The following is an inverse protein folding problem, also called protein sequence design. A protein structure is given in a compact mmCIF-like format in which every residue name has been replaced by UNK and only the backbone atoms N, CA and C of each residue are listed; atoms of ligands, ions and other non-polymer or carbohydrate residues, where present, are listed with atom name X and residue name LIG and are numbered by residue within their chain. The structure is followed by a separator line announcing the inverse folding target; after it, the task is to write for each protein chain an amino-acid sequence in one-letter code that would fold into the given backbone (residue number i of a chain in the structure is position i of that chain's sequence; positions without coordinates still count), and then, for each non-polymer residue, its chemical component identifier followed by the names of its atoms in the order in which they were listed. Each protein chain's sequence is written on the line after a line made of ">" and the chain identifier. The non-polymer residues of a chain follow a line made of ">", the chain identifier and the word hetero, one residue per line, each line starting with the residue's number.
data_IF_704866571757
#
_entry.id   IF_704866571757
#
_cell.length_a   1.000
_cell.length_b   1.000
_cell.length_c   1.000
_cell.angle_alpha   90.00
_cell.angle_beta   90.00
_cell.angle_gamma   90.00
#
_symmetry.space_group_name_H-M   'P 1'
#
loop_
_entity.id
_entity.type
_entity.pdbx_description
1 polymer ?
#
# COMPACT_ATOMS: atom_id res chain seq x y z
N UNK A 1 21.52 -3.07 30.01
CA UNK A 1 20.61 -3.67 29.79
C UNK A 1 20.29 -4.82 31.17
N UNK A 2 18.85 -4.60 30.71
CA UNK A 2 18.07 -5.57 31.77
C UNK A 2 18.18 -7.20 31.27
N UNK A 3 17.81 -7.99 32.58
CA UNK A 3 18.25 -9.57 31.69
C UNK A 3 16.85 -9.86 31.52
N UNK A 4 15.99 -10.39 30.23
CA UNK A 4 14.80 -11.25 30.74
C UNK A 4 14.72 -12.63 30.52
N UNK A 5 13.64 -13.16 31.58
CA UNK A 5 13.84 -14.77 31.17
C UNK A 5 12.62 -14.92 30.13
N UNK A 6 12.35 -15.24 28.65
CA UNK A 6 11.54 -15.34 28.36
C UNK A 6 11.51 -16.47 27.24
N UNK A 7 10.75 -16.71 26.57
CA UNK A 7 10.50 -17.91 25.33
C UNK A 7 11.65 -17.47 23.91
N UNK A 8 12.76 -17.97 23.78
CA UNK A 8 13.35 -17.51 23.09
C UNK A 8 12.64 -17.86 21.35
N UNK A 9 12.37 -17.20 20.46
CA UNK A 9 11.71 -17.17 18.80
C UNK A 9 12.74 -17.22 18.18
N UNK A 10 12.13 -17.79 16.79
CA UNK A 10 13.05 -18.31 15.87
C UNK A 10 12.88 -16.39 14.99
N UNK A 11 14.09 -16.36 14.39
CA UNK A 11 14.16 -15.05 13.68
C UNK A 11 13.66 -15.05 12.48
N UNK A 12 13.00 -16.14 11.67
CA UNK A 12 12.59 -16.37 10.39
C UNK A 12 11.40 -15.93 10.81
N UNK A 13 10.74 -15.87 12.05
CA UNK A 13 8.90 -15.27 12.30
C UNK A 13 9.20 -13.90 12.08
N UNK A 14 10.39 -13.23 11.71
CA UNK A 14 10.25 -11.87 11.30
C UNK A 14 10.67 -11.58 10.19
N UNK A 15 11.10 -12.65 9.26
CA UNK A 15 11.84 -12.30 7.95
C UNK A 15 10.92 -11.69 7.03
N UNK A 16 9.52 -11.69 7.21
CA UNK A 16 8.33 -11.05 6.06
C UNK A 16 8.11 -9.83 6.88
N UNK A 17 8.93 -8.87 7.78
CA UNK A 17 8.40 -7.44 8.39
C UNK A 17 8.81 -6.92 7.53
N UNK A 18 8.18 -5.49 6.91
CA UNK A 18 8.55 -4.62 6.09
C UNK A 18 8.44 -3.60 6.93
N UNK A 19 9.57 -2.46 6.64
CA UNK A 19 9.31 -0.79 6.99
C UNK A 19 8.01 -0.35 6.48
N UNK A 20 7.20 0.31 7.38
CA UNK A 20 6.49 1.05 6.88
C UNK A 20 6.85 2.78 7.04
N UNK A 21 7.31 3.10 8.07
CA UNK A 21 7.08 4.53 8.48
C UNK A 21 8.09 4.76 9.67
N UNK A 22 8.84 5.71 10.07
CA UNK A 22 9.27 6.45 11.63
C UNK A 22 8.28 7.23 12.25
N UNK A 23 7.98 6.93 13.18
CA UNK A 23 6.57 7.65 13.98
C UNK A 23 7.51 8.67 14.46
N UNK A 24 8.43 8.38 15.48
CA UNK A 24 9.37 9.19 16.02
C UNK A 24 10.94 9.20 15.72
N UNK A 25 11.56 10.02 15.11
CA UNK A 25 12.57 9.93 14.97
C UNK A 25 13.41 11.39 15.04
N UNK A 26 14.37 10.89 16.70
CA UNK A 26 14.95 12.20 16.79
C UNK A 26 16.74 11.44 16.97
N UNK A 27 17.45 11.84 15.93
CA UNK A 27 18.72 11.23 15.57
C UNK A 27 18.86 9.87 15.44
N UNK A 28 17.75 8.86 14.57
CA UNK A 28 17.53 7.62 14.53
C UNK A 28 16.04 7.49 15.05
N UNK A 29 15.56 6.34 14.04
CA UNK A 29 14.37 6.00 14.85
C UNK A 29 14.28 5.29 15.99
N UNK A 30 13.54 6.00 16.93
CA UNK A 30 13.13 5.97 17.93
C UNK A 30 11.86 4.86 18.38
N UNK A 31 10.36 5.31 17.21
CA UNK A 31 9.65 4.59 16.67
C UNK A 31 9.11 3.93 15.40
N UNK A 32 9.16 2.92 15.10
CA UNK A 32 8.85 2.70 13.84
C UNK A 32 7.82 2.21 13.73
N UNK A 33 7.14 2.02 12.64
CA UNK A 33 5.65 1.29 12.05
C UNK A 33 6.38 0.19 11.23
N UNK A 34 6.34 -1.39 11.36
CA UNK A 34 6.30 -2.16 10.36
C UNK A 34 4.80 -3.00 10.19
N UNK A 35 5.02 -3.57 8.90
CA UNK A 35 3.88 -4.83 8.60
C UNK A 35 4.31 -6.55 7.81
N UNK A 36 3.43 -7.18 8.89
CA UNK A 36 4.06 -8.66 8.31
C UNK A 36 2.63 -8.91 6.63
N UNK A 37 2.22 -10.07 6.51
CA UNK A 37 1.05 -10.55 5.44
C UNK A 37 0.14 -9.82 5.82
N UNK A 38 -0.32 -9.91 7.96
CA UNK A 38 -1.66 -9.98 8.21
C UNK A 38 -1.56 -8.73 9.37
N UNK A 39 -0.34 -8.43 9.98
CA UNK A 39 -0.39 -7.89 11.47
C UNK A 39 0.48 -6.15 11.14
N UNK A 40 0.30 -5.61 12.15
CA UNK A 40 1.33 -4.25 12.24
C UNK A 40 2.21 -4.61 13.49
N UNK A 41 2.78 -3.77 13.57
CA UNK A 41 3.93 -3.85 14.48
C UNK A 41 4.48 -3.04 14.76
N UNK A 42 4.72 -1.92 16.47
CA UNK A 42 5.31 -1.12 16.51
C UNK A 42 7.11 -1.68 17.12
N UNK A 43 8.08 -0.62 16.34
CA UNK A 43 9.47 -1.26 17.05
C UNK A 43 9.82 0.04 17.98
N UNK A 44 9.68 -0.31 18.73
CA UNK A 44 10.54 1.02 19.84
C UNK A 44 11.49 0.35 20.51
N UNK A 45 12.98 1.62 19.99
CA UNK A 45 13.84 1.38 20.83
C UNK A 45 13.87 1.91 22.15
N UNK A 46 14.76 0.79 22.96
CA UNK A 46 14.75 0.83 24.53
C UNK A 46 16.03 1.32 25.23
N UNK A 47 17.10 0.38 24.90
CA UNK A 47 18.38 1.01 25.34
C UNK A 47 19.83 0.42 24.26
N UNK A 48 20.62 0.77 24.91
CA UNK A 48 21.85 -0.18 24.01
C UNK A 48 22.76 -0.13 25.29
N UNK A 49 23.57 -1.18 24.75
CA UNK A 49 24.90 -1.34 25.60
C UNK A 49 26.08 -0.29 25.76
N UNK A 50 25.59 0.45 24.79
CA UNK A 50 26.86 1.62 24.21
C UNK A 50 27.96 0.83 23.67
N UNK A 51 27.96 -0.12 23.06
CA UNK A 51 29.55 -0.69 22.03
C UNK A 51 28.80 -1.60 21.65
N UNK A 52 27.99 -2.62 21.40
CA UNK A 52 27.67 -3.67 20.42
C UNK A 52 26.16 -3.74 19.88
N UNK A 53 25.50 -3.81 21.17
CA UNK A 53 23.75 -3.67 21.37
C UNK A 53 22.93 -3.39 21.43
N UNK A 54 21.85 -3.67 20.23
CA UNK A 54 21.06 -2.05 20.24
C UNK A 54 19.56 -3.07 20.39
N UNK A 55 18.76 -2.93 21.72
CA UNK A 55 17.43 -3.06 22.10
C UNK A 55 16.57 -2.58 21.86
N UNK A 56 15.33 -3.73 20.81
CA UNK A 56 13.69 -3.32 20.52
C UNK A 56 13.19 -3.87 21.20
N UNK A 57 11.98 -2.75 21.30
CA UNK A 57 10.98 -4.04 22.05
C UNK A 57 9.45 -3.71 20.52
N UNK A 58 9.35 -4.67 20.13
CA UNK A 58 8.21 -5.15 19.14
C UNK A 58 7.08 -5.55 19.34
N UNK A 59 5.94 -4.90 19.33
CA UNK A 59 4.64 -5.00 20.04
C UNK A 59 3.58 -5.11 18.33
N UNK A 60 2.72 -6.46 18.76
CA UNK A 60 2.07 -6.33 17.81
C UNK A 60 0.39 -5.67 17.86
N UNK A 61 0.34 -5.01 17.06
CA UNK A 61 -0.52 -3.75 17.29
C UNK A 61 -1.98 -4.03 16.28
N UNK A 62 -3.22 -4.09 16.48
CA UNK A 62 -4.05 -4.52 16.11
C UNK A 62 -4.81 -2.83 15.48
N UNK A 63 -5.16 -3.00 13.64
CA UNK A 63 -5.45 -1.71 13.11
C UNK A 63 -6.07 -0.48 14.32
N UNK A 64 -7.47 -1.30 15.00
CA UNK A 64 -8.10 -0.53 15.76
C UNK A 64 -7.36 0.53 17.12
N UNK A 65 -5.83 -0.50 17.57
CA UNK A 65 -5.05 0.26 18.52
C UNK A 65 -4.44 1.38 17.74
N UNK A 66 -4.30 0.93 17.05
CA UNK A 66 -3.54 2.12 15.75
C UNK A 66 -3.84 3.15 15.74
N UNK A 67 -5.35 3.07 15.09
CA UNK A 67 -6.26 4.16 14.95
C UNK A 67 -6.34 5.10 16.06
N UNK A 68 -6.71 4.30 17.55
CA UNK A 68 -6.66 4.78 18.83
C UNK A 68 -5.20 5.42 19.19
N UNK A 69 -4.24 4.97 18.64
CA UNK A 69 -3.03 5.84 19.01
C UNK A 69 -2.83 6.70 18.32
N UNK A 70 -2.88 7.00 17.03
CA UNK A 70 -2.77 8.19 15.84
C UNK A 70 -3.54 9.11 16.28
N UNK A 71 -4.86 9.06 16.68
CA UNK A 71 -5.78 9.55 16.95
C UNK A 71 -5.20 10.41 18.60
N UNK A 72 -4.58 10.46 19.13
CA UNK A 72 -4.36 10.13 20.32
C UNK A 72 -5.58 10.15 21.28
N UNK A 73 -6.13 8.72 21.63
CA UNK A 73 -7.34 8.37 22.14
C UNK A 73 -6.69 7.49 23.06
N UNK A 74 -5.22 6.98 22.56
CA UNK A 74 -4.52 5.96 23.73
C UNK A 74 -2.95 6.51 23.98
N UNK A 75 -2.72 6.50 24.60
CA UNK A 75 -0.83 6.46 24.67
C UNK A 75 -0.14 5.20 23.98
N UNK A 76 1.03 5.60 24.02
CA UNK A 76 2.00 4.02 23.52
C UNK A 76 2.11 3.58 24.97
N UNK A 77 2.44 3.61 25.85
CA UNK A 77 2.35 3.52 27.53
C UNK A 77 1.35 2.50 27.58
N UNK A 78 0.01 2.54 27.13
CA UNK A 78 -1.79 2.10 27.23
C UNK A 78 -1.50 0.82 26.51
N UNK A 79 -1.03 1.29 25.20
CA UNK A 79 -0.81 0.60 24.36
C UNK A 79 -0.07 -1.19 24.51
N UNK A 80 1.34 -0.76 25.17
CA UNK A 80 2.11 -1.90 25.58
C UNK A 80 1.63 -2.42 26.85
N UNK A 81 0.69 -1.35 27.42
CA UNK A 81 0.35 -2.50 29.07
C UNK A 81 -1.15 -3.62 28.77
N UNK A 82 -1.47 -3.03 27.49
CA UNK A 82 -2.42 -3.81 27.35
C UNK A 82 -2.20 -5.19 25.96
N UNK A 83 -0.77 -4.93 25.45
CA UNK A 83 -0.71 -6.11 24.82
C UNK A 83 -0.41 -7.60 25.11
N UNK A 84 -1.35 -8.59 24.64
CA UNK A 84 -0.93 -9.83 25.55
C UNK A 84 0.28 -10.42 25.37
N UNK A 85 1.00 -9.76 25.08
CA UNK A 85 2.66 -10.22 24.91
C UNK A 85 3.49 -8.78 23.80
N UNK A 86 4.64 -9.04 24.47
CA UNK A 86 6.15 -7.97 23.96
C UNK A 86 7.50 -9.29 23.30
N UNK A 87 7.67 -8.83 22.71
CA UNK A 87 9.19 -8.74 21.89
C UNK A 87 10.28 -8.37 21.95
N UNK A 88 11.25 -8.75 22.56
CA UNK A 88 12.39 -8.17 22.70
C UNK A 88 13.43 -8.50 21.34
N UNK A 89 14.01 -7.73 21.30
CA UNK A 89 14.71 -8.06 20.16
C UNK A 89 16.41 -7.68 20.42
N UNK A 90 17.44 -8.12 20.54
CA UNK A 90 18.98 -7.37 20.99
C UNK A 90 19.80 -7.47 19.30
N UNK A 91 19.77 -6.58 18.91
CA UNK A 91 20.82 -6.62 18.14
C UNK A 91 21.99 -6.13 17.72
N UNK A 92 22.71 -7.22 17.75
CA UNK A 92 24.61 -7.27 18.03
C UNK A 92 24.87 -6.63 16.47
N UNK A 93 26.14 -5.80 16.12
CA UNK A 93 27.05 -5.47 15.03
C UNK A 93 27.69 -6.46 14.94
N UNK A 94 28.01 -7.40 14.02
CA UNK A 94 29.36 -8.50 13.93
C UNK A 94 30.16 -8.47 12.88
N UNK A 95 31.36 -7.72 12.99
CA UNK A 95 32.28 -7.90 11.84
C UNK A 95 32.73 -9.17 11.44
N UNK A 96 32.52 -9.29 10.06
CA UNK A 96 33.19 -10.40 9.67
C UNK A 96 34.68 -9.79 8.78
N UNK A 97 35.82 -10.50 9.04
CA UNK A 97 36.69 -10.12 7.65
C UNK A 97 36.75 -11.42 7.21
N UNK A 98 36.94 -11.39 5.93
CA UNK A 98 36.85 -12.47 4.87
C UNK A 98 38.40 -12.23 4.28
N UNK A 99 38.68 -13.35 3.30
CA UNK A 99 39.92 -13.33 2.99
C UNK A 99 39.55 -14.06 1.96
N UNK A 100 39.77 -13.51 0.64
CA UNK A 100 39.27 -13.95 -0.82
C UNK A 100 40.14 -15.54 -1.16
N UNK A 101 40.04 -16.26 -2.32
CA UNK A 101 40.45 -17.53 -2.26
C UNK A 101 41.71 -17.18 -2.47
N UNK A 102 42.47 -16.09 -2.61
CA UNK A 102 43.94 -15.53 -3.11
C UNK A 102 44.45 -14.87 -1.76
N UNK A 103 43.90 -15.62 -0.77
CA UNK A 103 44.61 -14.66 0.75
C UNK A 103 44.41 -12.75 0.85
N UNK A 104 43.62 -12.47 0.28
CA UNK A 104 43.72 -10.89 -0.06
C UNK A 104 42.39 -10.31 0.51
N UNK A 105 42.95 -9.80 1.91
CA UNK A 105 41.47 -9.25 2.44
C UNK A 105 40.74 -8.62 1.76
N UNK A 106 39.54 -9.29 1.86
CA UNK A 106 38.20 -7.88 1.82
C UNK A 106 37.73 -7.18 2.50
N UNK A 107 36.88 -6.10 2.46
CA UNK A 107 36.37 -5.35 3.16
C UNK A 107 35.45 -6.35 3.81
N UNK A 108 35.68 -5.73 5.02
CA UNK A 108 35.02 -6.19 6.53
C UNK A 108 33.62 -5.82 6.21
N UNK A 109 32.62 -6.82 6.34
CA UNK A 109 31.08 -6.75 6.14
C UNK A 109 30.84 -7.08 7.42
N UNK A 110 29.98 -6.01 7.59
CA UNK A 110 28.95 -5.69 9.18
C UNK A 110 27.78 -6.64 8.86
N UNK A 111 27.29 -7.56 9.78
CA UNK A 111 26.20 -8.76 9.66
C UNK A 111 25.87 -8.07 11.10
N UNK A 112 24.29 -8.46 11.11
CA UNK A 112 23.53 -8.25 12.03
C UNK A 112 22.93 -9.25 12.62
N UNK A 113 23.61 -9.81 13.67
CA UNK A 113 22.73 -10.79 15.10
C UNK A 113 21.93 -10.13 15.75
N UNK A 114 20.40 -11.31 15.43
CA UNK A 114 19.37 -10.91 16.20
C UNK A 114 19.24 -11.93 16.98
N UNK A 115 18.51 -11.36 18.46
CA UNK A 115 17.95 -12.38 19.20
C UNK A 115 16.62 -12.12 19.59
N UNK A 116 15.63 -13.20 19.55
CA UNK A 116 14.65 -12.17 19.59
C UNK A 116 13.84 -13.19 21.39
N UNK A 117 13.46 -12.57 21.87
CA UNK A 117 12.54 -13.16 23.14
C UNK A 117 11.48 -12.84 23.44
N UNK A 118 10.60 -13.39 23.36
CA UNK A 118 9.04 -13.19 24.15
C UNK A 118 9.15 -13.09 25.10
N UNK A 119 7.94 -12.25 25.77
CA UNK A 119 7.39 -12.11 27.14
C UNK A 119 5.76 -12.11 26.91
N UNK A 120 5.42 -13.21 27.88
CA UNK A 120 4.04 -12.98 27.52
C UNK A 120 3.06 -12.20 28.74
N UNK A 121 3.82 -11.71 29.77
CA UNK A 121 3.58 -10.19 30.88
C UNK A 121 4.52 -8.97 30.53
N UNK A 122 3.84 -7.98 29.62
CA UNK A 122 4.03 -7.09 29.70
C UNK A 122 4.87 -5.95 30.36
N UNK A 123 4.37 -6.52 31.71
CA UNK A 123 4.95 -5.90 33.13
C UNK A 123 6.04 -6.19 33.32
N UNK A 124 6.54 -7.14 32.83
CA UNK A 124 7.86 -7.87 32.84
C UNK A 124 8.94 -6.77 31.83
N UNK A 125 8.66 -5.99 31.22
CA UNK A 125 9.51 -5.25 30.58
C UNK A 125 8.75 -2.81 31.03
N UNK A 126 8.54 -3.19 32.29
CA UNK A 126 7.85 -2.25 32.78
C UNK A 126 9.25 -0.64 32.99
N UNK A 127 10.16 -1.04 33.09
CA UNK A 127 11.43 -0.50 33.37
C UNK A 127 11.82 0.23 31.44
N UNK A 128 11.53 -0.36 30.53
CA UNK A 128 10.89 0.41 29.43
C UNK A 128 10.06 1.12 28.66
N UNK A 129 8.68 1.13 29.67
CA UNK A 129 8.11 1.46 29.51
C UNK A 129 7.77 3.46 29.42
N UNK A 130 7.17 3.62 28.42
CA UNK A 130 6.93 5.04 27.98
C UNK A 130 6.60 6.05 29.22
N UNK A 131 6.54 7.29 29.05
CA UNK A 131 5.91 8.27 29.82
C UNK A 131 4.27 7.91 29.66
N UNK A 132 3.17 8.32 30.58
CA UNK A 132 1.52 8.36 30.97
C UNK A 132 1.45 9.45 29.58
N UNK A 133 2.01 10.49 29.50
CA UNK A 133 1.79 11.24 28.52
C UNK A 133 2.38 10.84 26.91
N UNK A 134 2.36 9.64 26.74
CA UNK A 134 3.40 9.00 25.28
C UNK A 134 1.74 8.81 24.21
N UNK A 135 1.33 10.04 23.78
CA UNK A 135 0.76 10.64 23.10
C UNK A 135 1.62 10.45 21.60
N UNK A 136 0.87 10.15 20.40
CA UNK A 136 1.31 9.83 18.98
C UNK A 136 1.81 11.85 18.58
N UNK A 137 2.60 12.25 18.18
CA UNK A 137 3.32 13.68 17.77
C UNK A 137 3.51 13.56 16.79
N UNK A 138 2.54 14.25 15.89
CA UNK A 138 2.60 14.11 14.61
C UNK A 138 3.61 15.19 14.46
N UNK A 139 4.06 16.42 15.12
CA UNK A 139 5.62 16.22 15.22
C UNK A 139 6.74 16.16 14.90
N UNK A 140 7.11 14.90 15.36
CA UNK A 140 8.16 14.16 15.74
C UNK A 140 7.95 12.93 14.48
N UNK A 141 6.76 12.61 13.45
CA UNK A 141 6.66 11.94 12.52
C UNK A 141 7.21 12.52 11.73
N UNK A 142 8.33 12.25 10.91
CA UNK A 142 8.74 13.15 9.39
C UNK A 142 8.38 12.42 8.28
N UNK A 143 7.38 13.24 7.32
CA UNK A 143 6.84 12.23 6.21
C UNK A 143 5.40 12.10 6.53
N UNK A 144 4.89 12.15 7.85
CA UNK A 144 2.89 11.72 8.35
C UNK A 144 2.44 12.91 8.38
N UNK A 145 1.34 12.71 7.41
CA UNK A 145 -0.30 13.84 7.40
C UNK A 145 -0.94 12.66 8.11
N UNK A 146 -1.56 13.28 9.09
CA UNK A 146 -2.57 13.24 10.24
C UNK A 146 -3.74 13.86 9.76
N UNK A 147 -3.70 14.62 8.96
CA UNK A 147 -4.71 15.84 8.67
C UNK A 147 -5.78 15.62 7.54
N UNK A 148 -5.50 14.42 6.92
CA UNK A 148 -6.35 13.48 6.02
C UNK A 148 -7.55 12.40 6.77
N UNK A 149 -8.31 12.05 5.68
CA UNK A 149 -9.08 10.86 6.45
C UNK A 149 -8.25 9.84 6.24
N UNK A 150 -8.30 9.19 7.83
CA UNK A 150 -6.73 8.48 8.53
C UNK A 150 -7.96 6.85 8.77
N UNK A 151 -8.70 7.50 9.49
CA UNK A 151 -9.14 6.04 9.56
C UNK A 151 -10.19 5.16 8.86
N UNK A 152 -9.98 3.90 8.33
CA UNK A 152 -10.54 3.24 7.58
C UNK A 152 -12.19 2.81 8.31
N UNK A 153 -12.63 2.87 7.49
CA UNK A 153 -14.35 2.17 7.72
C UNK A 153 -14.54 1.31 6.84
N UNK A 154 -15.89 0.75 7.23
CA UNK A 154 -16.89 -0.10 6.31
C UNK A 154 -17.32 0.27 5.36
N UNK A 155 -17.17 -0.42 4.36
CA UNK A 155 -17.23 0.11 3.09
C UNK A 155 -17.63 -0.95 2.15
N UNK A 156 -19.28 -1.13 1.26
CA UNK A 156 -19.91 -1.80 1.06
C UNK A 156 -19.50 -2.24 -0.45
N UNK A 157 -19.24 -3.16 -0.98
CA UNK A 157 -19.30 -3.13 -2.68
C UNK A 157 -19.94 -3.83 -3.12
N UNK A 158 -21.05 -3.35 -3.83
CA UNK A 158 -22.28 -4.09 -3.93
C UNK A 158 -22.45 -5.25 -5.21
N UNK A 159 -22.54 -6.51 -4.84
CA UNK A 159 -22.07 -7.77 -5.92
C UNK A 159 -23.54 -8.31 -6.01
N UNK A 160 -23.74 -8.92 -7.42
CA UNK A 160 -24.47 -9.53 -7.89
C UNK A 160 -24.61 -10.53 -8.65
N UNK A 161 -25.62 -11.70 -8.90
CA UNK A 161 -25.67 -12.50 -9.96
C UNK A 161 -24.90 -14.04 -9.31
N UNK A 162 -24.04 -14.63 -10.47
CA UNK A 162 -23.22 -15.82 -9.61
C UNK A 162 -22.10 -15.60 -10.06
N UNK A 163 -21.16 -15.59 -8.35
CA UNK A 163 -20.06 -15.60 -8.42
C UNK A 163 -19.02 -16.89 -8.28
N UNK A 164 -17.95 -17.32 -9.73
CA UNK A 164 -17.23 -18.52 -9.16
C UNK A 164 -16.29 -18.22 -8.53
N UNK A 165 -15.20 -19.02 -7.71
CA UNK A 165 -14.16 -18.98 -6.63
C UNK A 165 -13.05 -17.91 -7.49
N UNK A 166 -12.78 -18.18 -8.99
CA UNK A 166 -12.05 -17.09 -9.87
C UNK A 166 -12.90 -15.46 -10.04
N UNK A 167 -14.01 -15.73 -10.47
CA UNK A 167 -14.30 -14.58 -10.00
C UNK A 167 -14.26 -13.62 -8.86
N UNK A 168 -14.08 -13.73 -7.84
CA UNK A 168 -13.82 -13.42 -6.76
C UNK A 168 -12.42 -12.99 -6.44
N UNK A 169 -11.62 -14.12 -6.45
CA UNK A 169 -10.40 -13.95 -6.74
C UNK A 169 -9.80 -12.86 -8.36
N UNK A 170 -10.20 -12.95 -8.92
CA UNK A 170 -10.23 -11.74 -9.94
C UNK A 170 -10.40 -10.60 -9.41
N UNK A 171 -11.51 -10.59 -8.93
CA UNK A 171 -12.00 -9.25 -9.04
C UNK A 171 -11.30 -8.55 -7.60
N UNK A 172 -11.15 -9.08 -6.29
CA UNK A 172 -10.08 -8.78 -5.49
C UNK A 172 -8.74 -8.63 -5.48
N UNK A 173 -7.87 -9.05 -6.63
CA UNK A 173 -6.81 -8.85 -7.54
C UNK A 173 -7.03 -7.17 -7.83
N UNK A 174 -8.15 -6.90 -8.80
CA UNK A 174 -8.28 -6.08 -9.96
C UNK A 174 -8.41 -4.95 -8.87
N UNK A 175 -9.83 -5.00 -8.19
CA UNK A 175 -9.92 -3.60 -6.83
C UNK A 175 -8.99 -3.11 -6.53
N UNK A 176 -8.35 -4.37 -5.50
CA UNK A 176 -6.82 -4.03 -4.92
C UNK A 176 -5.84 -3.22 -5.33
N UNK A 177 -5.77 -3.31 -6.71
CA UNK A 177 -4.81 -2.55 -7.89
C UNK A 177 -5.39 -1.41 -7.96
N UNK A 178 -6.60 -1.32 -8.07
CA UNK A 178 -7.08 0.10 -8.30
C UNK A 178 -7.01 1.10 -6.97
N UNK A 179 -7.49 0.27 -6.16
CA UNK A 179 -7.19 0.55 -4.95
C UNK A 179 -6.02 1.38 -4.40
N UNK A 180 -5.10 0.35 -4.38
CA UNK A 180 -3.65 0.80 -4.04
C UNK A 180 -3.12 1.84 -5.12
N UNK A 181 -3.36 1.85 -6.44
CA UNK A 181 -3.16 3.30 -7.39
C UNK A 181 -3.45 4.45 -6.82
N UNK A 182 -4.41 4.49 -6.87
CA UNK A 182 -5.71 5.99 -6.20
C UNK A 182 -4.87 6.16 -5.24
N UNK A 183 -4.80 5.42 -4.19
CA UNK A 183 -3.97 6.10 -3.01
C UNK A 183 -2.65 6.62 -2.88
N UNK A 184 -1.96 5.79 -3.64
CA UNK A 184 -0.35 6.29 -4.13
C UNK A 184 -0.29 7.68 -4.87
N UNK A 185 -1.50 7.69 -5.60
CA UNK A 185 -1.41 9.08 -6.26
C UNK A 185 -1.87 10.43 -5.60
N UNK A 186 -2.25 10.11 -4.23
CA UNK A 186 -3.00 11.05 -3.28
C UNK A 186 -2.81 10.82 -1.91
N UNK A 187 -1.46 10.48 -1.53
CA UNK A 187 -1.28 9.81 -0.24
C UNK A 187 -2.23 10.35 1.32
N UNK A 188 -2.83 9.50 1.75
CA UNK A 188 -3.86 10.44 3.10
C UNK A 188 -3.08 10.31 4.28
N UNK A 189 -1.53 9.58 4.55
CA UNK A 189 -0.79 9.10 5.72
C UNK A 189 0.40 9.18 5.58
N UNK A 190 1.32 8.64 4.50
CA UNK A 190 2.52 8.92 4.58
C UNK A 190 3.06 10.04 3.10
N UNK A 191 3.24 11.19 3.56
CA UNK A 191 4.02 12.00 2.60
C UNK A 191 5.15 11.28 1.40
N UNK A 192 5.82 10.21 2.07
CA UNK A 192 7.13 9.83 1.22
C UNK A 192 6.48 8.99 0.32
N UNK A 193 4.94 8.48 0.25
CA UNK A 193 4.28 7.54 -1.15
C UNK A 193 5.12 8.50 -2.23
N UNK A 194 4.76 9.69 -2.61
CA UNK A 194 5.20 10.18 -3.94
C UNK A 194 6.60 10.12 -4.37
N UNK A 195 7.58 9.68 -3.49
CA UNK A 195 8.91 9.17 -3.39
C UNK A 195 8.82 8.03 -4.25
N UNK A 196 8.04 7.29 -3.33
CA UNK A 196 8.16 5.71 -3.67
C UNK A 196 7.51 5.77 -5.06
N UNK A 197 6.70 6.34 -5.22
CA UNK A 197 6.12 6.67 -6.88
C UNK A 197 7.02 6.74 -7.72
N UNK A 198 7.98 7.66 -7.38
CA UNK A 198 9.11 8.47 -8.62
C UNK A 198 9.69 6.99 -8.67
N UNK A 199 10.12 6.74 -7.85
CA UNK A 199 11.09 5.69 -7.42
C UNK A 199 10.81 4.37 -8.23
N UNK A 200 9.61 3.80 -8.09
CA UNK A 200 9.17 2.59 -8.86
C UNK A 200 8.64 3.00 -10.35
N UNK A 201 8.46 4.43 -10.89
CA UNK A 201 8.35 4.79 -12.30
C UNK A 201 9.80 4.89 -13.19
N UNK A 202 10.88 4.90 -11.78
CA UNK A 202 11.99 5.11 -12.31
C UNK A 202 12.61 3.46 -12.93
N UNK A 203 12.20 2.67 -11.57
CA UNK A 203 12.47 1.01 -12.50
C UNK A 203 11.90 0.67 -13.61
N UNK A 204 12.98 -0.51 -14.15
CA UNK A 204 12.77 -0.50 -15.86
C UNK A 204 11.74 -0.94 -16.11
N UNK A 205 11.01 -0.84 -17.54
CA UNK A 205 10.25 -0.71 -18.34
C UNK A 205 9.99 -1.59 -19.47
N UNK A 206 10.27 -2.72 -19.07
CA UNK A 206 10.92 -3.96 -20.77
C UNK A 206 9.45 -4.55 -21.22
N UNK A 207 8.52 -3.95 -20.63
CA UNK A 207 7.19 -4.74 -21.13
C UNK A 207 5.87 -4.68 -20.45
N UNK A 208 5.23 -6.47 -20.90
CA UNK A 208 3.87 -6.04 -19.68
C UNK A 208 4.39 -6.36 -18.03
N UNK A 209 5.51 -7.06 -17.83
CA UNK A 209 6.12 -6.90 -16.72
C UNK A 209 6.27 -6.20 -15.85
N UNK A 210 6.88 -5.05 -16.18
CA UNK A 210 6.58 -3.46 -15.92
C UNK A 210 5.26 -3.29 -15.52
N UNK A 211 4.16 -3.34 -16.16
CA UNK A 211 3.06 -3.32 -15.27
C UNK A 211 2.07 -3.94 -14.11
N UNK A 212 2.88 -5.45 -14.31
CA UNK A 212 2.45 -6.23 -13.28
C UNK A 212 3.37 -5.34 -11.75
N UNK A 213 4.52 -5.24 -12.03
CA UNK A 213 5.64 -4.85 -10.80
C UNK A 213 4.79 -3.43 -10.34
N UNK A 214 4.65 -2.54 -11.50
CA UNK A 214 4.14 -1.29 -10.90
C UNK A 214 2.41 -1.33 -9.46
N UNK A 215 1.68 -2.35 -9.88
CA UNK A 215 0.51 -2.51 -9.31
C UNK A 215 1.02 -3.46 -7.93
N UNK A 216 1.78 -4.08 -8.04
CA UNK A 216 1.92 -5.21 -7.02
C UNK A 216 3.11 -4.57 -5.93
N UNK A 217 4.17 -3.46 -6.74
CA UNK A 217 4.61 -2.76 -5.46
C UNK A 217 4.39 -1.35 -4.88
N UNK A 218 3.45 -1.24 -5.49
CA UNK A 218 1.96 0.34 -5.13
C UNK A 218 1.92 -0.26 -3.79
N UNK A 219 1.09 -1.38 -3.98
CA UNK A 219 0.34 -2.42 -3.14
C UNK A 219 1.34 -2.86 -1.85
N UNK A 220 2.90 -3.39 -1.91
CA UNK A 220 3.43 -3.08 -1.19
C UNK A 220 4.02 -1.98 -0.49
N UNK A 221 3.43 -0.62 -0.85
CA UNK A 221 3.93 0.64 -0.23
C UNK A 221 3.12 0.74 0.18
N UNK A 222 1.55 0.70 0.14
CA UNK A 222 0.53 0.70 1.17
C UNK A 222 1.33 0.28 2.72
N UNK A 223 0.60 1.32 3.21
CA UNK A 223 0.83 1.30 4.92
C UNK A 223 -0.62 0.13 5.82
N UNK A 224 -0.02 -1.06 6.53
CA UNK A 224 -1.08 -1.54 6.58
C UNK A 224 -2.42 -1.40 7.25
N UNK A 225 -2.29 -0.14 7.72
CA UNK A 225 -3.32 0.72 8.31
C UNK A 225 -4.48 0.98 7.45
N UNK A 226 -4.04 1.26 6.35
CA UNK A 226 -4.94 1.57 4.50
C UNK A 226 -4.84 0.40 3.89
N UNK A 227 -4.38 -0.74 3.91
CA UNK A 227 -4.73 -1.84 3.40
C UNK A 227 -5.94 -2.25 3.06
N UNK A 228 -6.14 -2.81 2.03
CA UNK A 228 -7.44 -3.64 2.10
C UNK A 228 -7.75 -4.70 2.89
N UNK A 229 -9.33 -4.85 3.57
CA UNK A 229 -9.07 -5.74 4.61
C UNK A 229 -10.44 -6.20 4.54
N UNK A 230 -10.76 -7.49 4.21
CA UNK A 230 -12.62 -7.72 3.81
C UNK A 230 -13.17 -8.35 5.19
N UNK A 231 -13.63 -7.51 5.55
CA UNK A 231 -14.49 -7.73 7.01
C UNK A 231 -15.88 -9.07 6.85
N UNK A 232 -16.56 -8.69 5.98
CA UNK A 232 -17.96 -9.95 5.62
C UNK A 232 -17.84 -10.00 4.30
N UNK A 233 -18.43 -11.26 4.08
CA UNK A 233 -18.68 -11.57 2.45
C UNK A 233 -20.43 -12.30 2.86
N UNK A 234 -21.51 -11.39 2.18
CA UNK A 234 -22.75 -11.90 1.94
C UNK A 234 -22.97 -12.26 0.74
N UNK A 235 -23.61 -13.34 0.43
CA UNK A 235 -23.34 -14.29 -0.60
C UNK A 235 -24.92 -13.85 -0.74
N UNK A 236 -25.67 -13.18 -0.97
CA UNK A 236 -27.00 -13.22 -1.69
C UNK A 236 -27.34 -12.31 -2.81
N UNK A 237 -28.09 -12.49 -4.10
CA UNK A 237 -28.16 -11.74 -5.05
C UNK A 237 -29.73 -10.71 -5.02
N UNK A 238 -29.62 -9.55 -4.70
CA UNK A 238 -28.38 -8.95 -4.22
C UNK A 238 -27.54 -9.23 -3.09
N UNK A 239 -26.35 -9.01 -2.46
CA UNK A 239 -25.12 -9.02 -1.47
C UNK A 239 -24.22 -8.09 -1.68
N UNK A 240 -23.16 -8.20 -1.35
CA UNK A 240 -22.13 -7.63 -0.72
C UNK A 240 -21.05 -8.19 -0.13
N UNK A 241 -19.59 -7.26 -0.56
CA UNK A 241 -18.74 -7.87 -0.17
C UNK A 241 -18.29 -6.19 0.90
N UNK A 242 -18.03 -6.69 1.95
CA UNK A 242 -17.67 -5.29 3.37
C UNK A 242 -16.26 -5.29 3.48
N UNK A 243 -15.56 -4.44 2.99
CA UNK A 243 -13.88 -3.98 3.22
C UNK A 243 -14.08 -3.08 4.12
N UNK A 244 -12.80 -3.04 4.93
CA UNK A 244 -12.47 -1.76 5.99
C UNK A 244 -11.50 -1.62 4.92
N UNK A 245 -11.70 0.00 4.95
CA UNK A 245 -10.42 0.66 4.11
C UNK A 245 -10.92 2.25 3.98
N UNK A 246 -9.92 3.16 3.22
CA UNK A 246 -10.12 5.04 3.03
C UNK A 246 -11.48 4.94 2.39
N UNK A 247 -12.95 5.10 3.12
CA UNK A 247 -14.01 5.65 2.12
C UNK A 247 -13.47 6.65 0.93
N UNK A 248 -12.86 7.48 0.87
CA UNK A 248 -12.60 8.45 -0.48
C UNK A 248 -12.08 7.33 -1.65
N UNK A 249 -10.93 6.83 -0.82
CA UNK A 249 -10.13 6.44 -2.27
C UNK A 249 -11.15 4.67 -2.89
N UNK A 250 -12.18 4.16 -1.44
CA UNK A 250 -13.33 3.46 -2.53
C UNK A 250 -14.44 4.01 -3.07
N UNK A 251 -14.74 5.31 -2.99
CA UNK A 251 -15.28 6.44 -3.96
C UNK A 251 -14.78 7.00 -5.24
N UNK A 252 -13.57 6.79 -4.86
CA UNK A 252 -12.49 7.24 -6.19
C UNK A 252 -12.37 6.05 -7.41
N UNK A 253 -12.23 4.54 -6.69
CA UNK A 253 -12.67 3.54 -7.71
C UNK A 253 -14.19 3.59 -8.17
N UNK A 254 -14.85 3.44 -7.61
CA UNK A 254 -16.17 3.76 -7.51
C UNK A 254 -16.32 4.61 -9.18
N UNK A 255 -16.44 6.20 -8.86
CA UNK A 255 -15.74 6.72 -9.79
C UNK A 255 -15.36 7.03 -11.08
N UNK A 256 -14.28 6.26 -10.89
CA UNK A 256 -13.07 5.47 -12.34
C UNK A 256 -14.00 5.10 -13.35
N UNK A 257 -15.05 4.02 -12.55
CA UNK A 257 -15.76 2.94 -13.18
C UNK A 257 -17.18 3.16 -13.71
N UNK A 258 -17.61 4.26 -12.82
CA UNK A 258 -18.90 4.90 -13.29
C UNK A 258 -19.10 5.97 -14.24
N UNK A 259 -17.52 6.44 -14.27
CA UNK A 259 -17.18 7.40 -15.42
C UNK A 259 -16.67 6.82 -16.82
N UNK A 260 -16.06 5.59 -16.93
CA UNK A 260 -15.59 5.01 -17.71
C UNK A 260 -16.80 4.41 -18.73
N UNK A 261 -18.43 4.27 -17.99
CA UNK A 261 -19.81 3.71 -18.73
C UNK A 261 -20.06 4.18 -19.45
N UNK A 262 -20.04 3.81 -20.73
CA UNK A 262 -20.21 5.00 -22.19
C UNK A 262 -19.27 5.60 -22.72
N UNK A 263 -18.36 5.72 -21.66
CA UNK A 263 -17.38 6.22 -22.40
C UNK A 263 -15.83 5.24 -23.00
N UNK A 264 -15.80 4.14 -23.13
CA UNK A 264 -14.79 2.44 -24.31
C UNK A 264 -14.68 3.55 -25.45
N UNK A 265 -15.68 3.88 -26.46
CA UNK A 265 -15.52 4.11 -27.91
C UNK A 265 -14.13 5.00 -27.83
N UNK A 266 -14.51 6.16 -26.79
CA UNK A 266 -13.45 7.06 -26.47
C UNK A 266 -12.36 6.78 -26.18
N UNK A 267 -12.25 6.31 -24.89
CA UNK A 267 -10.92 5.57 -24.44
C UNK A 267 -10.31 4.68 -25.21
N UNK A 268 -10.88 3.82 -25.76
CA UNK A 268 -10.25 2.62 -26.83
C UNK A 268 -9.56 3.62 -27.64
N UNK A 269 -10.50 5.02 -28.57
CA UNK A 269 -9.48 5.57 -29.39
C UNK A 269 -8.11 6.26 -28.94
N UNK A 270 -7.95 6.66 -28.04
CA UNK A 270 -7.14 7.39 -27.19
C UNK A 270 -5.65 6.51 -27.03
N UNK A 271 -6.61 5.00 -26.38
CA UNK A 271 -5.32 4.21 -26.19
C UNK A 271 -4.78 3.21 -27.31
N UNK A 272 -5.65 3.34 -28.21
CA UNK A 272 -4.71 3.00 -29.77
C UNK A 272 -3.94 4.14 -30.18
N UNK A 273 -4.65 5.45 -29.57
CA UNK A 273 -3.18 6.45 -30.04
C UNK A 273 -1.91 6.25 -29.79
N UNK A 274 -1.74 6.60 -28.07
CA UNK A 274 -0.63 6.00 -27.64
C UNK A 274 -0.35 4.44 -28.02
N UNK A 275 -1.02 3.36 -28.51
CA UNK A 275 0.08 2.32 -28.52
C UNK A 275 0.36 2.14 -30.46
N UNK A 276 -0.52 3.49 -30.82
CA UNK A 276 0.55 3.49 -32.07
C UNK A 276 1.56 4.38 -31.77
N UNK A 277 1.91 5.03 -31.66
CA UNK A 277 2.97 5.85 -31.34
C UNK A 277 3.98 4.86 -30.68
N UNK A 278 3.97 4.72 -29.40
CA UNK A 278 4.65 3.18 -29.21
C UNK A 278 5.19 2.55 -29.60
N UNK A 279 4.39 2.24 -31.25
CA UNK A 279 4.52 0.71 -31.83
C UNK A 279 5.28 0.61 -32.93
N UNK A 280 5.48 2.25 -33.39
CA UNK A 280 6.02 2.65 -34.09
C UNK A 280 7.44 3.11 -34.47
N UNK A 281 7.75 3.38 -32.96
CA UNK A 281 9.31 3.31 -32.08
C UNK A 281 9.93 1.91 -32.18
N UNK A 282 8.98 1.49 -31.70
CA UNK A 282 9.35 -0.33 -31.40
C UNK A 282 9.75 -0.02 -29.92
N UNK A 283 9.15 0.79 -29.04
CA UNK A 283 9.21 1.31 -27.54
C UNK A 283 8.53 0.40 -26.72
N UNK A 284 7.54 -0.80 -27.18
CA UNK A 284 6.89 -1.35 -25.99
C UNK A 284 7.82 -2.03 -24.62
N UNK A 285 8.77 -2.56 -25.18
CA UNK A 285 9.66 -3.16 -24.56
C UNK A 285 11.16 -3.03 -24.23
N UNK A 286 11.41 -1.86 -24.63
CA UNK A 286 12.34 -1.22 -24.34
C UNK A 286 12.28 -0.08 -23.34
N UNK A 287 13.19 -0.37 -22.47
CA UNK A 287 13.36 0.05 -21.10
C UNK A 287 13.90 2.25 -21.20
N UNK A 288 12.93 2.73 -20.81
CA UNK A 288 13.32 4.13 -20.91
C UNK A 288 13.46 4.70 -19.69
N UNK A 289 13.47 4.16 -19.03
CA UNK A 289 13.22 5.01 -17.28
C UNK A 289 14.19 6.10 -16.56
N UNK A 290 15.44 6.05 -17.54
CA UNK A 290 16.57 6.54 -17.39
C UNK A 290 16.51 7.55 -18.26
N UNK A 291 15.82 7.70 -19.64
CA UNK A 291 15.74 8.42 -20.68
C UNK A 291 15.17 10.22 -20.68
N UNK A 292 15.66 10.91 -20.35
CA UNK A 292 15.08 12.42 -20.24
C UNK A 292 13.84 12.47 -21.81
N UNK A 293 12.83 13.39 -21.92
CA UNK A 293 12.06 13.29 -22.55
C UNK A 293 12.83 13.91 -23.94
N UNK A 294 13.92 15.05 -23.74
CA UNK A 294 14.64 15.68 -25.27
C UNK A 294 15.61 14.30 -25.76
N UNK A 295 15.54 13.51 -25.47
CA UNK A 295 16.50 11.84 -26.38
C UNK A 295 15.55 11.55 -26.77
N UNK A 296 14.00 11.50 -26.46
CA UNK A 296 12.89 10.43 -26.95
C UNK A 296 12.73 10.03 -28.62
N UNK A 297 12.71 9.19 -28.92
CA UNK A 297 12.91 9.14 -30.48
C UNK A 297 11.11 9.72 -31.00
N UNK A 298 11.03 11.01 -30.55
CA UNK A 298 9.67 11.20 -30.57
C UNK A 298 9.96 12.65 -31.68
N UNK A 299 8.85 13.06 -32.66
CA UNK A 299 8.94 14.62 -32.92
C UNK A 299 7.81 15.13 -32.06
N UNK A 300 8.07 16.31 -31.94
CA UNK A 300 7.22 17.67 -31.29
C UNK A 300 5.66 16.88 -31.28
N UNK A 301 5.23 16.85 -32.59
CA UNK A 301 3.34 16.54 -32.70
C UNK A 301 3.43 14.84 -32.40
N UNK A 302 4.12 13.95 -32.16
CA UNK A 302 4.10 13.05 -30.78
C UNK A 302 4.23 12.59 -29.81
N UNK A 303 4.67 13.69 -29.06
CA UNK A 303 5.17 14.12 -28.11
C UNK A 303 3.61 14.90 -27.52
N UNK A 304 3.36 16.13 -28.00
CA UNK A 304 1.71 16.55 -27.86
C UNK A 304 0.62 15.12 -28.21
N UNK A 305 0.78 14.53 -29.45
CA UNK A 305 -0.14 13.80 -29.37
C UNK A 305 -0.16 12.48 -27.75
N UNK A 306 1.01 12.29 -27.79
CA UNK A 306 0.58 11.35 -26.35
C UNK A 306 0.47 11.68 -25.54
N UNK A 307 0.57 13.27 -24.61
CA UNK A 307 0.10 14.00 -23.76
C UNK A 307 -1.31 14.46 -23.72
N UNK A 308 -1.82 14.87 -25.04
CA UNK A 308 -3.58 14.92 -25.18
C UNK A 308 -4.32 13.83 -24.81
N UNK A 309 -3.73 13.05 -25.23
CA UNK A 309 -4.09 11.47 -25.04
C UNK A 309 -4.23 10.72 -23.72
N UNK A 310 -3.13 10.93 -23.21
CA UNK A 310 -2.98 10.70 -21.96
C UNK A 310 -4.14 11.50 -20.78
N UNK A 311 -3.46 12.95 -21.20
CA UNK A 311 -4.88 13.73 -20.51
C UNK A 311 -5.79 13.57 -20.24
N UNK A 312 -6.95 13.19 -22.13
CA UNK A 312 -8.32 13.43 -22.35
C UNK A 312 -8.64 11.23 -21.56
N UNK A 313 -7.43 10.34 -21.60
CA UNK A 313 -8.33 9.44 -20.73
C UNK A 313 -8.54 9.89 -19.37
N UNK A 314 -7.50 10.34 -18.67
CA UNK A 314 -7.94 10.93 -17.00
C UNK A 314 -8.93 11.65 -17.15
N UNK A 315 -9.14 12.90 -18.26
CA UNK A 315 -10.23 13.16 -18.14
C UNK A 315 -11.36 12.42 -18.07
N UNK A 316 -11.54 11.56 -18.98
CA UNK A 316 -13.17 10.66 -19.28
C UNK A 316 -13.12 9.78 -17.97
N UNK A 317 -12.26 9.65 -17.23
CA UNK A 317 -12.22 8.72 -15.83
C UNK A 317 -12.21 9.76 -14.72
N UNK A 318 -12.38 10.78 -14.79
CA UNK A 318 -12.75 11.55 -13.79
C UNK A 318 -11.50 11.65 -12.66
N UNK A 319 -10.41 11.85 -12.95
CA UNK A 319 -9.13 11.52 -11.97
C UNK A 319 -8.04 12.43 -12.53
N UNK A 320 -8.42 13.39 -13.28
CA UNK A 320 -7.35 14.08 -13.62
C UNK A 320 -6.45 14.91 -12.44
N UNK A 321 -7.44 15.52 -11.48
CA UNK A 321 -6.40 15.97 -10.29
C UNK A 321 -5.52 15.32 -9.75
N UNK A 322 -5.60 13.80 -9.38
CA UNK A 322 -4.58 12.66 -9.36
C UNK A 322 -3.39 12.33 -9.90
N UNK A 323 -3.87 12.57 -11.18
CA UNK A 323 -3.30 11.75 -12.63
C UNK A 323 -1.65 13.08 -12.45
N UNK A 324 -2.01 13.97 -12.65
CA UNK A 324 -1.12 15.05 -12.19
C UNK A 324 0.34 14.89 -11.04
N UNK A 325 0.11 14.22 -9.99
CA UNK A 325 1.41 13.58 -9.74
C UNK A 325 1.87 12.23 -10.51
N UNK A 326 0.99 11.36 -10.98
CA UNK A 326 1.88 10.65 -11.71
C UNK A 326 2.59 10.85 -13.06
N UNK A 327 1.87 12.13 -13.85
CA UNK A 327 2.52 12.95 -14.45
C UNK A 327 4.16 13.13 -13.88
N UNK A 328 4.27 14.48 -12.81
CA UNK A 328 5.00 14.44 -12.42
C UNK A 328 6.21 13.82 -11.95
N UNK A 329 5.75 12.64 -11.30
CA UNK A 329 6.42 11.63 -10.61
C UNK A 329 7.21 10.68 -12.03
N UNK A 330 6.83 10.71 -13.22
CA UNK A 330 7.34 10.00 -14.15
C UNK A 330 8.79 10.44 -14.65
N UNK A 331 9.39 9.65 -15.13
CA UNK A 331 10.88 10.26 -15.79
C UNK A 331 10.32 10.69 -16.95
N UNK A 332 9.74 10.74 -17.66
CA UNK A 332 9.13 10.69 -19.01
C UNK A 332 8.20 10.58 -19.46
N UNK A 333 7.66 10.99 -20.51
CA UNK A 333 6.51 10.67 -21.18
C UNK A 333 5.81 9.06 -21.72
N UNK A 334 7.01 8.13 -21.88
CA UNK A 334 6.70 7.25 -21.99
C UNK A 334 5.92 5.94 -21.14
N UNK A 335 7.04 6.50 -20.08
CA UNK A 335 6.75 5.96 -18.50
C UNK A 335 5.70 6.16 -18.65
N UNK A 336 5.40 7.48 -18.28
CA UNK A 336 4.25 8.23 -17.96
C UNK A 336 2.36 7.58 -19.17
N UNK A 337 2.68 7.50 -20.33
CA UNK A 337 1.95 6.65 -20.88
C UNK A 337 1.66 5.41 -20.80
N UNK A 338 2.94 4.93 -20.54
CA UNK A 338 3.01 3.02 -20.20
C UNK A 338 2.02 2.45 -18.78
N UNK A 339 2.12 3.88 -17.72
CA UNK A 339 1.65 3.83 -16.88
C UNK A 339 0.00 4.04 -17.42
N UNK A 340 -0.35 4.98 -17.59
CA UNK A 340 -2.06 5.25 -17.86
C UNK A 340 -2.46 3.72 -18.63
N UNK A 341 -1.69 3.26 -20.12
CA UNK A 341 -2.51 2.33 -20.46
C UNK A 341 -2.27 1.24 -19.38
N UNK A 342 -1.85 1.09 -18.42
CA UNK A 342 -1.49 0.09 -17.58
C UNK A 342 -2.97 -0.18 -16.58
N UNK A 343 -3.47 1.19 -16.04
CA UNK A 343 -4.45 1.52 -15.36
C UNK A 343 -5.53 1.38 -16.31
N UNK A 344 -6.12 1.91 -17.45
CA UNK A 344 -6.59 1.55 -18.07
C UNK A 344 -7.31 0.37 -18.58
N UNK A 345 -6.13 -0.64 -18.54
CA UNK A 345 -6.16 -2.32 -18.43
C UNK A 345 -7.00 -2.82 -17.22
N UNK A 346 -6.81 -1.99 -15.96
CA UNK A 346 -7.40 -2.67 -14.86
C UNK A 346 -8.77 -1.88 -14.68
N UNK A 347 -9.00 -1.04 -15.26
CA UNK A 347 -10.37 -0.57 -15.40
C UNK A 347 -11.72 -1.11 -16.00
N UNK A 348 -11.13 -1.62 -17.25
CA UNK A 348 -11.66 -2.64 -18.16
C UNK A 348 -11.98 -3.73 -17.63
N UNK A 349 -10.94 -4.36 -16.59
CA UNK A 349 -11.31 -5.76 -16.28
C UNK A 349 -12.29 -5.52 -15.26
N UNK A 350 -12.26 -4.37 -14.22
CA UNK A 350 -13.32 -4.19 -12.95
C UNK A 350 -14.73 -4.06 -13.94
N UNK A 351 -14.82 -3.04 -14.91
CA UNK A 351 -15.92 -2.92 -15.61
C UNK A 351 -16.45 -3.92 -16.09
N UNK A 352 -15.52 -5.19 -17.00
CA UNK A 352 -16.61 -6.17 -17.47
C UNK A 352 -17.09 -6.92 -16.36
N UNK A 353 -16.60 -6.80 -14.97
CA UNK A 353 -17.32 -7.17 -14.02
C UNK A 353 -18.97 -6.66 -13.75
N UNK A 354 -19.33 -5.29 -13.99
CA UNK A 354 -20.12 -4.44 -13.80
C UNK A 354 -21.23 -4.56 -15.20
N UNK A 355 -20.55 -4.76 -16.64
CA UNK A 355 -21.33 -5.58 -17.81
C UNK A 355 -21.84 -6.79 -17.66
N UNK A 356 -21.23 -7.65 -16.74
CA UNK A 356 -21.71 -9.08 -16.30
C UNK A 356 -22.73 -8.75 -15.36
N UNK A 357 -23.34 -8.04 -14.83
CA UNK A 357 -24.15 -7.63 -13.56
C UNK A 357 -23.35 -8.40 -12.30
N UNK A 358 -22.21 -8.41 -12.29
CA UNK A 358 -21.19 -9.21 -11.01
C UNK A 358 -21.17 -8.40 -9.84
N UNK A 359 -20.98 -6.81 -10.66
CA UNK A 359 -20.85 -5.85 -9.58
C UNK A 359 -21.81 -4.90 -9.52
N UNK A 360 -22.00 -4.00 -9.33
CA UNK A 360 -22.78 -2.81 -9.24
C UNK A 360 -22.23 -1.52 -8.41
N UNK A 361 -21.32 -0.70 -8.66
CA UNK A 361 -20.27 0.47 -8.14
C UNK A 361 -21.24 1.73 -8.46
N UNK A 362 -22.35 1.73 -9.14
CA UNK A 362 -23.18 2.87 -9.35
C UNK A 362 -24.00 2.91 -7.96
N UNK A 363 -24.64 1.84 -7.33
CA UNK A 363 -25.24 1.83 -5.80
C UNK A 363 -24.62 2.54 -4.82
N UNK A 364 -25.07 3.84 -4.49
CA UNK A 364 -24.95 4.50 -2.55
C UNK A 364 -24.83 3.28 -1.79
N UNK A 365 -23.88 3.94 -0.99
CA UNK A 365 -23.80 2.62 -0.05
C UNK A 365 -25.43 2.52 0.96
N UNK A 366 -26.68 3.40 0.74
CA UNK A 366 -27.69 3.42 1.66
C UNK A 366 -28.42 2.51 0.75
N UNK A 367 -28.41 2.53 -0.37
CA UNK A 367 -29.11 1.85 -1.46
C UNK A 367 -28.70 0.25 -1.27
N UNK A 368 -27.48 -0.04 -1.55
CA UNK A 368 -26.75 -1.36 -1.11
C UNK A 368 -27.24 -2.05 0.03
N UNK A 369 -26.93 -1.37 0.73
CA UNK A 369 -27.57 -1.56 2.32
C UNK A 369 -29.38 -2.19 2.50
N UNK A 370 -30.20 -1.11 1.96
CA UNK A 370 -31.44 -1.30 1.55
C UNK A 370 -32.00 -2.53 1.26
N UNK A 371 -31.26 -2.78 -0.35
CA UNK A 371 -31.15 -3.90 -1.42
C UNK A 371 -30.96 -5.27 -0.17
N UNK A 372 -29.89 -5.18 0.28
CA UNK A 372 -29.48 -6.66 1.35
C UNK A 372 -30.89 -6.87 2.14
N UNK A 373 -30.84 -5.56 3.13
CA UNK A 373 -31.80 -6.08 4.14
C UNK A 373 -33.21 -6.61 3.77
N UNK A 374 -33.68 -5.94 2.48
CA UNK A 374 -34.90 -6.71 1.70
C UNK A 374 -34.81 -7.93 1.07
N UNK A 375 -33.74 -8.14 0.59
CA UNK A 375 -33.23 -9.39 0.11
C UNK A 375 -33.35 -10.46 1.53
N UNK A 376 -32.41 -10.02 2.60
CA UNK A 376 -32.60 -10.54 3.79
C UNK A 376 -33.74 -11.10 4.74
N UNK A 377 -34.38 -10.42 4.70
CA UNK A 377 -35.92 -10.35 5.11
C UNK A 377 -37.09 -11.38 4.01
N UNK A 378 -36.58 -11.74 2.66
CA UNK A 378 -37.37 -12.39 2.09
C UNK A 378 -36.41 -14.01 2.07
N UNK A 379 -35.49 -13.95 2.52
CA UNK A 379 -35.32 -15.84 2.71
C UNK A 379 -35.49 -15.91 3.74
N UNK A 380 -36.14 -15.25 5.05
CA UNK A 380 -36.15 -15.51 5.78
C UNK A 380 -37.79 -16.05 6.13
N UNK A 381 -38.83 -15.73 5.51
CA UNK A 381 -39.89 -16.22 4.92
C UNK A 381 -40.05 -17.06 4.06
N UNK A 382 -39.20 -17.90 3.48
CA UNK A 382 -39.45 -19.28 2.68
C UNK A 382 -38.85 -20.04 3.95
#
# INVERSE_FOLDING_TARGET
>A
MIKFEGQKISAFVFDGHEHVCDLIDVDGPLLSLYTDLRDNWLYLWCDTDRVKINRWMLIKTPRTVLVGFFSQAITLRTLISNSPSVIMLDETAVRSEKVDDLGIPQEPTISLKRKYTKLDDPTDVQAYWPSERSFFNPELAEGIDIHQEFAPSKHLIPVDGRWYFKDLDSFSRTYAKLYSFLYSTKPQFINSMSARLYSLLRAPWTGGYSRVNLFSSLRRGLPALHDLQIDSFSYASPGAIEVEALPSICEDVSKVIISSEGQWPRLTVYDKIIDTVISRHKLRKVDLSMVPNEHLPFTHEEAQTLEDSCAEICSLLGIRDRIDALRDAAPNLIVYAKAVQALLGQVQKLNAFQEQGLLNLGKSQNQAEADIRASAARNIIQ
#
